data_IF_188533403553
#
_entry.id   IF_188533403553
#
_cell.length_a   1.000
_cell.length_b   1.000
_cell.length_c   1.000
_cell.angle_alpha   90.00
_cell.angle_beta   90.00
_cell.angle_gamma   90.00
#
_symmetry.space_group_name_H-M   'P 1'
#
loop_
_entity.id
_entity.type
_entity.pdbx_description
1 polymer ?
#
# COMPACT_ATOMS: atom_id res chain seq x y z
N UNK A 1 13.64 -14.98 35.79
CA UNK A 1 12.93 -14.52 34.30
C UNK A 1 13.39 -15.25 32.85
N UNK A 2 13.76 -15.69 32.54
CA UNK A 2 14.78 -16.74 31.44
C UNK A 2 13.34 -17.32 31.11
N UNK A 3 12.63 -17.92 31.36
CA UNK A 3 11.49 -18.56 31.00
C UNK A 3 10.15 -17.17 30.31
N UNK A 4 10.36 -16.45 31.07
CA UNK A 4 9.16 -15.47 30.51
C UNK A 4 9.93 -15.19 29.25
N UNK A 5 11.34 -14.69 29.28
CA UNK A 5 11.95 -14.18 27.95
C UNK A 5 12.15 -14.95 26.61
N UNK A 6 12.21 -16.18 27.01
CA UNK A 6 12.57 -17.61 26.25
C UNK A 6 10.45 -17.31 25.15
N UNK A 7 10.21 -17.24 25.79
CA UNK A 7 8.72 -17.43 25.50
C UNK A 7 7.84 -15.76 24.73
N UNK A 8 8.53 -15.20 25.40
CA UNK A 8 8.40 -13.69 24.38
C UNK A 8 8.98 -13.73 23.37
N UNK A 9 10.01 -13.77 23.10
CA UNK A 9 11.08 -14.27 22.05
C UNK A 9 10.11 -15.20 21.17
N UNK A 10 10.25 -16.18 21.35
CA UNK A 10 9.31 -17.31 20.62
C UNK A 10 8.19 -16.27 20.22
N UNK A 11 7.27 -15.94 20.61
CA UNK A 11 6.14 -15.56 20.21
C UNK A 11 6.11 -14.29 19.12
N UNK A 12 7.32 -13.72 19.48
CA UNK A 12 7.27 -12.43 18.84
C UNK A 12 8.23 -13.33 17.10
N UNK A 13 8.85 -14.31 17.65
CA UNK A 13 9.62 -14.63 15.92
C UNK A 13 8.71 -15.47 15.36
N UNK A 14 7.41 -16.00 15.67
CA UNK A 14 6.22 -16.90 15.64
C UNK A 14 5.41 -15.69 14.68
N UNK A 15 5.33 -14.50 14.91
CA UNK A 15 4.15 -13.73 14.19
C UNK A 15 5.35 -13.08 13.29
N UNK A 16 6.50 -13.07 13.27
CA UNK A 16 6.96 -12.80 12.08
C UNK A 16 7.07 -13.56 10.56
N UNK A 17 7.17 -14.78 11.23
CA UNK A 17 7.08 -15.77 10.45
C UNK A 17 5.97 -16.28 9.73
N UNK A 18 4.94 -15.80 10.72
CA UNK A 18 3.54 -15.68 10.29
C UNK A 18 2.38 -14.83 9.26
N UNK A 19 3.78 -14.14 8.65
CA UNK A 19 3.03 -12.57 8.57
C UNK A 19 3.25 -13.18 6.41
N UNK A 20 2.76 -14.42 6.06
CA UNK A 20 2.68 -14.90 4.67
C UNK A 20 1.30 -15.37 4.44
N UNK A 21 0.14 -14.99 4.93
CA UNK A 21 -1.37 -15.30 4.17
C UNK A 21 -2.18 -13.95 4.09
N UNK A 22 -2.07 -13.14 3.90
CA UNK A 22 -2.87 -12.03 3.55
C UNK A 22 -2.62 -11.81 1.63
N UNK A 23 -3.35 -12.34 0.61
CA UNK A 23 -4.03 -11.41 0.05
C UNK A 23 -3.72 -9.97 -0.63
N UNK A 24 -2.80 -9.52 0.11
CA UNK A 24 -2.49 -7.91 0.52
C UNK A 24 -1.71 -7.43 -0.41
N UNK A 25 -2.67 -6.27 -1.15
CA UNK A 25 -1.69 -5.60 -1.78
C UNK A 25 -0.15 -5.48 -1.32
N UNK A 26 0.71 -5.39 -2.34
CA UNK A 26 2.07 -4.77 -1.98
C UNK A 26 1.49 -3.03 -1.34
N UNK A 27 2.17 -3.16 -0.08
CA UNK A 27 2.21 -1.50 0.71
C UNK A 27 3.20 -0.58 -0.06
N UNK A 28 3.14 0.12 -1.54
CA UNK A 28 4.15 1.61 -1.26
C UNK A 28 3.51 2.30 -0.60
N UNK A 29 4.75 3.23 -0.25
CA UNK A 29 4.59 4.53 1.07
C UNK A 29 3.24 5.01 1.23
N UNK A 30 2.64 4.93 2.16
CA UNK A 30 1.01 5.42 2.47
C UNK A 30 1.28 6.51 3.31
N UNK A 31 0.43 7.74 2.73
CA UNK A 31 -0.24 8.86 3.09
C UNK A 31 -1.23 8.19 4.39
N UNK A 32 -0.63 8.39 5.53
CA UNK A 32 -1.36 8.45 6.95
C UNK A 32 -2.03 6.71 6.91
N UNK A 33 -2.62 6.86 8.70
CA UNK A 33 -3.69 5.86 8.66
C UNK A 33 -5.21 5.35 7.67
N UNK A 34 -5.42 6.95 7.46
CA UNK A 34 -7.04 6.80 7.01
C UNK A 34 -7.33 6.90 5.10
N UNK A 35 -6.44 6.71 4.84
CA UNK A 35 -6.28 6.79 3.28
C UNK A 35 -5.94 5.42 3.12
N UNK A 36 -6.87 4.75 2.07
CA UNK A 36 -6.60 3.34 1.14
C UNK A 36 -5.48 3.28 0.44
N UNK A 37 -4.41 3.77 0.50
CA UNK A 37 -3.76 4.22 -0.56
C UNK A 37 -3.21 2.90 -1.86
N UNK A 38 -4.42 1.85 -1.76
CA UNK A 38 -3.75 0.91 -2.83
C UNK A 38 -4.56 0.44 -4.11
N UNK A 39 -3.48 0.67 -5.19
CA UNK A 39 -3.80 0.88 -6.48
C UNK A 39 -3.80 -0.52 -7.04
N UNK A 40 -5.15 -0.83 -7.45
CA UNK A 40 -5.34 -2.57 -7.76
C UNK A 40 -6.05 -2.44 -9.36
N UNK A 41 -6.67 -3.49 -10.02
CA UNK A 41 -7.03 -3.43 -11.27
C UNK A 41 -8.28 -5.21 -10.92
N UNK A 42 -8.87 -4.72 -11.35
CA UNK A 42 -9.90 -6.24 -12.18
C UNK A 42 -9.92 -6.15 -13.38
N UNK A 43 -10.85 -7.39 -14.25
CA UNK A 43 -11.46 -7.00 -15.37
C UNK A 43 -12.00 -5.90 -16.08
N UNK A 44 -12.67 -5.10 -15.02
CA UNK A 44 -13.62 -3.82 -15.67
C UNK A 44 -12.76 -2.54 -15.59
N UNK A 45 -12.32 -2.26 -14.19
CA UNK A 45 -11.32 -1.13 -14.12
C UNK A 45 -10.52 -0.85 -13.21
N UNK A 46 -9.76 -0.12 -12.72
CA UNK A 46 -8.62 0.07 -11.58
C UNK A 46 -9.32 0.59 -10.42
N UNK A 47 -9.14 -0.19 -9.21
CA UNK A 47 -10.00 -0.31 -8.23
C UNK A 47 -8.86 0.70 -7.34
N UNK A 48 -9.31 2.20 -6.98
CA UNK A 48 -8.40 3.18 -6.52
C UNK A 48 -8.89 3.24 -4.35
N UNK A 49 -8.57 2.94 -3.67
CA UNK A 49 -8.74 3.00 -2.27
C UNK A 49 -10.29 1.86 -2.21
N UNK A 50 -10.12 1.13 -2.91
CA UNK A 50 -11.15 0.10 -2.52
C UNK A 50 -12.65 0.12 -3.15
N UNK A 51 -12.21 1.26 -4.37
CA UNK A 51 -13.64 1.91 -5.52
C UNK A 51 -13.20 1.63 -6.54
N UNK A 52 -14.05 0.81 -7.41
CA UNK A 52 -13.92 1.25 -8.91
C UNK A 52 -13.97 2.23 -9.79
N UNK A 53 -13.29 2.90 -10.15
CA UNK A 53 -12.97 4.05 -11.08
C UNK A 53 -13.03 4.40 -12.25
N UNK A 54 -13.63 5.07 -12.87
CA UNK A 54 -13.67 5.52 -14.69
C UNK A 54 -12.79 6.56 -14.30
N UNK A 55 -11.44 6.65 -15.26
CA UNK A 55 -10.39 7.40 -15.19
C UNK A 55 -10.43 8.44 -16.62
N UNK A 56 -11.19 9.53 -16.79
CA UNK A 56 -10.82 10.30 -18.01
C UNK A 56 -8.80 11.16 -17.66
N UNK A 57 -8.21 11.03 -18.53
CA UNK A 57 -7.04 10.85 -18.49
C UNK A 57 -6.56 11.86 -19.71
N UNK A 58 -5.34 12.90 -19.22
CA UNK A 58 -5.01 13.56 -20.65
C UNK A 58 -3.55 13.97 -21.03
N UNK A 59 -2.52 13.85 -21.30
CA UNK A 59 -1.33 14.09 -21.89
C UNK A 59 -0.70 15.36 -21.41
N UNK A 60 0.20 15.23 -20.95
CA UNK A 60 1.63 16.47 -20.14
C UNK A 60 2.85 16.24 -20.15
N UNK A 61 3.40 16.23 -21.60
CA UNK A 61 4.74 16.53 -21.71
C UNK A 61 5.43 17.47 -21.14
N UNK A 62 5.62 17.48 -19.65
CA UNK A 62 6.54 18.35 -18.78
C UNK A 62 7.42 19.21 -19.35
N UNK A 63 8.38 18.19 -20.76
CA UNK A 63 9.42 19.21 -21.07
C UNK A 63 8.76 20.51 -21.41
N UNK A 64 7.94 20.40 -22.36
CA UNK A 64 7.07 21.29 -23.30
C UNK A 64 6.16 22.68 -22.35
N UNK A 65 6.13 22.51 -21.19
CA UNK A 65 5.44 23.31 -20.38
C UNK A 65 6.87 24.29 -19.09
N UNK A 66 6.07 25.44 -19.62
CA UNK A 66 6.99 26.35 -18.25
C UNK A 66 6.67 25.59 -17.11
N UNK A 67 7.19 25.55 -15.98
CA UNK A 67 7.03 25.27 -14.76
C UNK A 67 7.15 26.67 -14.07
N UNK A 68 5.86 27.50 -14.15
CA UNK A 68 5.22 28.71 -13.35
C UNK A 68 4.85 28.22 -12.31
N UNK A 69 5.27 28.66 -10.65
CA UNK A 69 4.71 28.68 -9.65
C UNK A 69 4.08 29.94 -9.50
N UNK A 70 2.98 30.41 -9.67
CA UNK A 70 2.68 31.57 -9.21
C UNK A 70 2.05 31.51 -7.61
#
# INVERSE_FOLDING_TARGET
MGAVVEAAVATVLLRLVMGTAAAGSVQWWEEGPDVPGGVTYDNRALVINGTRRMLFSGEIHYPRSTPEVT
#
